data_IF_524641190286
#
_entry.id   IF_524641190286
#
_cell.length_a   1.000
_cell.length_b   1.000
_cell.length_c   1.000
_cell.angle_alpha   90.00
_cell.angle_beta   90.00
_cell.angle_gamma   90.00
#
_symmetry.space_group_name_H-M   'P 1'
#
loop_
_entity.id
_entity.type
_entity.pdbx_description
1 polymer ?
#
# COMPACT_ATOMS: atom_id res chain seq x y z
N UNK A 1 -5.36 36.66 15.09
CA UNK A 1 -6.44 36.93 13.98
C UNK A 1 -6.29 35.85 13.84
N UNK A 2 -7.30 34.48 14.67
CA UNK A 2 -7.46 33.10 14.42
C UNK A 2 -8.88 33.05 13.69
N UNK A 3 -8.80 32.42 12.30
CA UNK A 3 -10.14 31.83 11.81
C UNK A 3 -10.94 31.11 12.23
N UNK A 4 -11.95 31.69 12.98
CA UNK A 4 -12.87 30.12 13.44
C UNK A 4 -13.59 28.81 12.44
N UNK A 5 -13.14 27.83 12.98
CA UNK A 5 -13.69 26.84 11.90
C UNK A 5 -15.47 26.41 13.03
N UNK A 6 -16.23 26.65 12.18
CA UNK A 6 -17.69 26.41 12.69
C UNK A 6 -18.23 24.97 12.02
N UNK A 7 -18.78 23.87 13.04
CA UNK A 7 -19.25 22.86 12.28
C UNK A 7 -20.60 22.78 11.70
N UNK A 8 -21.41 23.26 12.09
CA UNK A 8 -22.77 22.66 11.87
C UNK A 8 -22.97 23.45 11.00
N UNK A 9 -22.80 24.17 9.49
CA UNK A 9 -24.21 24.24 8.62
C UNK A 9 -24.53 22.99 7.51
N UNK A 10 -24.94 22.25 7.97
CA UNK A 10 -25.80 21.22 7.10
C UNK A 10 -27.20 21.20 7.72
N UNK A 11 -28.09 21.57 6.41
CA UNK A 11 -29.51 21.09 5.94
C UNK A 11 -29.74 21.50 4.71
N UNK A 12 -30.04 20.46 3.86
CA UNK A 12 -31.11 20.19 3.19
C UNK A 12 -31.58 20.95 1.97
N UNK A 13 -31.27 20.91 0.76
CA UNK A 13 -31.95 20.85 -0.79
C UNK A 13 -33.38 21.10 -0.96
N UNK A 14 -34.02 20.98 -2.29
CA UNK A 14 -33.79 20.40 -3.76
C UNK A 14 -33.89 20.95 -4.87
N UNK A 15 -33.31 20.45 -5.70
CA UNK A 15 -33.93 20.18 -7.26
C UNK A 15 -34.21 21.49 -8.26
N UNK A 16 -33.76 22.04 -9.62
CA UNK A 16 -33.47 21.19 -10.65
C UNK A 16 -32.51 21.58 -11.66
N UNK A 17 -31.93 21.47 -12.76
CA UNK A 17 -31.95 19.54 -13.52
C UNK A 17 -30.91 19.44 -14.28
N UNK A 18 -30.78 18.04 -14.64
CA UNK A 18 -29.63 17.72 -15.77
C UNK A 18 -30.32 17.64 -17.27
N UNK A 19 -29.35 17.64 -17.61
CA UNK A 19 -29.64 17.62 -19.62
C UNK A 19 -28.60 16.90 -20.00
N UNK A 20 -29.06 15.80 -20.12
CA UNK A 20 -28.68 14.90 -21.08
C UNK A 20 -26.96 14.09 -21.96
N UNK A 21 -26.46 13.34 -20.96
CA UNK A 21 -25.71 12.10 -21.54
C UNK A 21 -26.76 11.36 -21.84
N UNK A 22 -26.55 10.68 -23.07
CA UNK A 22 -27.68 9.85 -23.80
C UNK A 22 -27.58 8.14 -22.76
N UNK A 23 -28.49 8.13 -22.61
CA UNK A 23 -28.79 6.47 -22.20
C UNK A 23 -29.11 5.70 -23.37
N UNK A 24 -28.24 4.71 -23.47
CA UNK A 24 -28.34 3.64 -24.11
C UNK A 24 -28.96 2.31 -23.18
N UNK A 25 -30.78 2.63 -22.80
CA UNK A 25 -31.07 1.57 -22.31
C UNK A 25 -31.47 0.62 -23.65
N UNK A 26 -30.86 -0.71 -23.11
CA UNK A 26 -31.56 -1.95 -23.86
C UNK A 26 -32.49 -2.06 -22.84
N UNK A 27 -33.54 -2.29 -23.67
CA UNK A 27 -35.46 -2.27 -23.25
C UNK A 27 -35.68 -3.40 -22.18
N UNK A 28 -34.76 -3.89 -21.87
CA UNK A 28 -34.85 -5.41 -20.96
C UNK A 28 -34.91 -5.05 -19.19
N UNK A 29 -34.40 -3.91 -18.84
CA UNK A 29 -34.25 -3.33 -17.13
C UNK A 29 -33.29 -4.32 -16.96
N UNK A 30 -32.38 -4.76 -17.15
CA UNK A 30 -31.06 -5.35 -16.33
C UNK A 30 -29.82 -3.97 -16.36
N UNK A 31 -29.88 -3.92 -15.22
CA UNK A 31 -28.44 -3.11 -14.51
C UNK A 31 -27.57 -4.11 -14.94
N UNK A 32 -26.23 -4.32 -16.13
CA UNK A 32 -25.25 -5.38 -16.14
C UNK A 32 -24.87 -4.74 -14.57
N UNK A 33 -24.50 -5.76 -13.69
CA UNK A 33 -23.99 -5.56 -12.46
C UNK A 33 -22.53 -5.85 -13.02
N UNK A 34 -21.67 -5.31 -13.24
CA UNK A 34 -20.15 -5.43 -13.57
C UNK A 34 -19.76 -6.03 -12.58
N UNK A 35 -20.03 -7.36 -12.14
CA UNK A 35 -19.61 -8.36 -11.67
C UNK A 35 -17.94 -8.84 -11.94
N UNK A 36 -17.26 -8.61 -11.17
CA UNK A 36 -15.78 -8.51 -11.57
C UNK A 36 -15.81 -10.23 -11.83
N UNK A 37 -15.71 -9.93 -12.91
CA UNK A 37 -14.79 -11.53 -13.55
C UNK A 37 -14.03 -12.22 -12.50
N UNK A 38 -14.03 -13.63 -12.25
CA UNK A 38 -13.31 -14.49 -11.03
C UNK A 38 -12.26 -14.29 -11.32
N UNK A 39 -11.74 -14.16 -11.99
CA UNK A 39 -10.13 -13.42 -12.55
C UNK A 39 -10.06 -12.32 -12.01
N UNK A 40 -10.51 -11.61 -11.87
CA UNK A 40 -10.19 -10.08 -11.47
C UNK A 40 -10.71 -9.87 -9.61
N UNK A 41 -11.46 -10.93 -9.43
CA UNK A 41 -11.69 -10.38 -7.68
C UNK A 41 -10.39 -11.20 -7.18
N UNK A 42 -9.99 -12.24 -7.46
CA UNK A 42 -9.45 -13.05 -7.54
C UNK A 42 -7.88 -12.59 -6.96
N UNK A 43 -7.30 -11.32 -8.61
CA UNK A 43 -6.07 -10.39 -8.42
C UNK A 43 -6.23 -9.54 -7.84
N UNK A 44 -7.52 -9.03 -7.40
CA UNK A 44 -7.63 -7.89 -6.86
C UNK A 44 -7.08 -8.71 -4.96
N UNK A 45 -7.85 -9.72 -4.74
CA UNK A 45 -7.96 -10.46 -3.39
C UNK A 45 -5.94 -10.82 -3.00
N UNK A 46 -5.18 -10.90 -3.89
CA UNK A 46 -3.58 -11.47 -4.34
C UNK A 46 -3.08 -9.86 -3.93
N UNK A 47 -3.62 -8.84 -4.34
CA UNK A 47 -2.55 -7.53 -4.56
C UNK A 47 -3.16 -7.29 -3.00
N UNK A 48 -4.45 -7.56 -2.64
CA UNK A 48 -4.77 -6.96 -1.50
C UNK A 48 -3.56 -7.21 0.15
N UNK A 49 -3.97 -9.05 -0.44
CA UNK A 49 -2.88 -9.82 1.13
C UNK A 49 -1.38 -9.21 0.58
N UNK A 50 -1.00 -9.47 -0.45
CA UNK A 50 0.70 -8.48 -0.75
C UNK A 50 0.63 -7.36 -0.23
N UNK A 51 -0.27 -6.38 -0.26
CA UNK A 51 -0.14 -4.83 0.29
C UNK A 51 -0.37 -4.80 2.04
N UNK A 52 -1.22 -5.78 2.23
CA UNK A 52 -1.53 -5.74 4.04
C UNK A 52 0.21 -6.27 4.66
N UNK A 53 0.56 -7.59 3.84
CA UNK A 53 1.86 -7.92 4.43
C UNK A 53 2.54 -6.93 4.12
N UNK A 54 2.88 -5.63 3.29
CA UNK A 54 4.26 -5.00 3.69
C UNK A 54 3.81 -3.56 4.38
N UNK A 55 2.46 -3.42 4.64
CA UNK A 55 2.00 -2.57 5.41
C UNK A 55 2.32 -3.10 6.77
N UNK A 56 2.14 -4.31 7.58
CA UNK A 56 2.32 -4.79 8.71
C UNK A 56 3.68 -4.94 8.85
N UNK A 57 4.71 -5.55 8.55
CA UNK A 57 6.35 -5.20 7.98
C UNK A 57 6.55 -3.78 8.32
N UNK A 58 5.99 -2.66 7.79
CA UNK A 58 6.73 -1.38 7.86
C UNK A 58 6.05 -1.06 9.07
N UNK A 59 5.11 -1.55 9.85
CA UNK A 59 4.33 -1.27 11.48
C UNK A 59 5.42 -1.71 12.30
N UNK A 60 5.68 -2.94 11.87
CA UNK A 60 6.53 -3.74 12.75
C UNK A 60 8.07 -2.91 12.77
N UNK A 61 8.02 -2.45 11.71
CA UNK A 61 9.47 -1.56 12.04
C UNK A 61 9.63 0.07 12.58
N UNK A 62 8.23 0.70 12.46
CA UNK A 62 8.27 1.75 13.06
C UNK A 62 8.00 1.22 14.93
N UNK A 63 7.29 0.59 15.18
CA UNK A 63 7.54 0.24 16.12
C UNK A 63 8.78 -0.24 17.28
N UNK A 64 8.96 -1.19 16.64
CA UNK A 64 10.69 -1.17 16.85
C UNK A 64 11.86 -0.20 16.85
N UNK A 65 11.67 1.10 15.74
CA UNK A 65 12.40 2.20 15.56
C UNK A 65 12.21 2.78 16.90
N UNK A 66 10.79 3.34 17.69
CA UNK A 66 10.40 3.88 18.99
C UNK A 66 10.28 3.46 19.49
N UNK A 67 10.39 2.43 20.03
CA UNK A 67 11.17 1.51 20.74
C UNK A 67 12.27 1.68 21.47
N UNK A 68 13.94 2.37 20.29
CA UNK A 68 14.60 1.86 20.25
C UNK A 68 15.11 3.64 20.68
N UNK A 69 14.70 4.26 19.94
CA UNK A 69 14.48 5.86 20.20
C UNK A 69 13.94 6.40 21.49
N UNK A 70 12.78 5.85 22.30
CA UNK A 70 12.92 6.10 23.16
C UNK A 70 14.01 5.11 24.40
N UNK A 71 14.28 4.42 24.24
CA UNK A 71 15.63 3.51 25.08
C UNK A 71 16.98 4.60 25.20
N UNK A 72 16.80 5.24 24.10
CA UNK A 72 18.24 5.87 23.82
C UNK A 72 18.18 7.50 24.85
N UNK A 73 16.77 7.83 24.79
CA UNK A 73 16.66 8.71 25.73
C UNK A 73 16.18 8.82 26.66
N UNK A 74 15.92 7.39 27.24
CA UNK A 74 15.66 7.28 28.50
C UNK A 74 14.07 7.01 28.98
N UNK A 75 13.62 7.46 27.67
CA UNK A 75 12.21 7.68 27.83
C UNK A 75 11.32 5.84 27.98
N UNK A 76 10.25 5.82 28.66
CA UNK A 76 9.31 4.17 28.22
C UNK A 76 8.65 4.91 27.70
N UNK A 77 7.29 3.73 28.00
CA UNK A 77 5.69 3.93 27.46
C UNK A 77 4.95 4.64 28.54
N UNK A 78 5.06 5.13 29.67
CA UNK A 78 4.23 5.44 30.61
C UNK A 78 4.34 6.71 30.62
N UNK A 79 5.47 7.73 30.33
CA UNK A 79 5.18 9.01 29.81
C UNK A 79 4.82 9.33 28.89
N UNK A 80 3.87 8.60 27.77
CA UNK A 80 3.05 9.30 26.89
C UNK A 80 3.53 10.26 26.16
N UNK A 81 4.54 10.23 25.82
CA UNK A 81 5.46 11.47 25.04
C UNK A 81 4.84 10.99 23.58
N UNK A 82 4.28 11.80 22.90
CA UNK A 82 4.31 11.77 20.94
C UNK A 82 5.05 11.40 20.50
N UNK A 83 5.10 10.41 19.52
CA UNK A 83 5.77 9.48 18.95
C UNK A 83 6.94 10.70 17.66
N UNK A 84 6.14 11.81 17.31
CA UNK A 84 7.23 12.81 16.52
C UNK A 84 7.48 13.48 17.53
N UNK A 85 7.74 14.01 18.47
CA UNK A 85 8.74 14.53 19.46
C UNK A 85 9.75 13.65 19.50
N UNK A 86 10.02 12.26 19.71
CA UNK A 86 11.02 11.68 19.88
C UNK A 86 12.24 11.63 18.24
N UNK A 87 11.35 12.01 17.12
CA UNK A 87 12.07 11.89 16.00
C UNK A 87 12.39 13.40 14.91
N UNK A 88 11.67 14.65 15.86
CA UNK A 88 11.82 15.97 16.13
C UNK A 88 13.10 16.22 16.64
N UNK A 89 13.17 15.50 18.35
CA UNK A 89 14.62 16.11 19.01
C UNK A 89 15.43 15.49 18.65
N UNK A 90 15.23 14.18 17.85
CA UNK A 90 17.03 13.26 17.37
C UNK A 90 17.39 13.75 16.36
N UNK A 91 15.96 14.14 15.18
CA UNK A 91 16.24 14.50 13.88
C UNK A 91 16.15 13.47 13.14
N UNK A 92 15.52 12.35 13.24
CA UNK A 92 15.45 11.49 12.60
C UNK A 92 14.11 11.14 12.06
N UNK A 93 13.87 10.73 10.35
CA UNK A 93 13.21 10.65 9.33
C UNK A 93 12.85 9.33 9.84
N UNK A 94 11.64 8.79 9.16
CA UNK A 94 10.49 8.00 9.42
C UNK A 94 11.48 6.39 8.99
N UNK A 95 11.81 5.63 9.79
CA UNK A 95 12.12 4.37 8.92
C UNK A 95 11.31 3.61 7.55
N UNK A 96 9.95 3.54 7.81
CA UNK A 96 9.22 3.21 6.85
C UNK A 96 9.89 3.98 5.66
N UNK A 97 9.55 5.35 5.64
CA UNK A 97 10.43 5.91 3.83
C UNK A 97 11.88 5.90 4.02
N UNK A 98 12.56 5.62 4.77
CA UNK A 98 13.72 5.09 4.35
C UNK A 98 13.75 3.47 3.96
N UNK A 99 13.01 2.76 4.10
CA UNK A 99 12.89 1.36 3.74
C UNK A 99 11.92 1.42 2.18
N UNK A 100 11.35 2.84 1.74
CA UNK A 100 10.15 2.92 0.65
C UNK A 100 11.58 3.26 -0.18
N UNK A 101 12.63 4.22 0.18
CA UNK A 101 13.47 4.88 -0.50
C UNK A 101 14.50 3.65 -0.91
N UNK A 102 15.20 2.93 0.17
CA UNK A 102 16.20 1.34 -0.45
C UNK A 102 15.49 0.80 -1.36
N UNK A 103 13.68 0.28 -1.21
CA UNK A 103 13.36 -0.65 -2.17
C UNK A 103 13.37 0.35 -3.59
N UNK A 104 13.14 1.50 -3.85
CA UNK A 104 12.91 2.44 -5.17
C UNK A 104 14.21 2.60 -5.82
N UNK A 105 15.07 2.48 -5.01
CA UNK A 105 16.30 2.71 -5.33
C UNK A 105 17.06 1.34 -5.94
N UNK A 106 16.74 -0.14 -5.33
CA UNK A 106 16.93 -1.05 -6.11
C UNK A 106 15.75 -0.95 -7.03
N UNK A 107 14.89 -0.98 -7.17
CA UNK A 107 13.75 -1.22 -8.29
C UNK A 107 15.32 -0.28 -9.20
N UNK A 108 15.13 0.85 -9.62
CA UNK A 108 16.23 1.50 -10.19
C UNK A 108 17.26 0.83 -10.57
N UNK A 109 18.30 0.31 -9.48
CA UNK A 109 19.23 -0.55 -9.77
C UNK A 109 18.46 -1.57 -10.72
N UNK A 110 17.59 -2.36 -10.51
CA UNK A 110 17.44 -3.53 -11.17
C UNK A 110 16.84 -2.98 -12.76
N UNK A 111 16.43 -1.92 -13.09
CA UNK A 111 16.04 -1.56 -14.11
C UNK A 111 16.87 -0.55 -14.76
N UNK A 112 18.14 -0.12 -14.52
CA UNK A 112 19.36 -0.07 -15.08
C UNK A 112 20.20 -0.98 -15.67
N UNK A 113 19.84 -2.47 -15.36
CA UNK A 113 20.72 -3.53 -15.45
C UNK A 113 20.36 -3.61 -17.18
N UNK A 114 21.12 -4.67 -17.95
CA UNK A 114 20.86 -5.30 -19.09
C UNK A 114 19.68 -6.11 -18.65
N UNK A 115 18.83 -6.31 -19.60
CA UNK A 115 17.90 -7.51 -20.57
C UNK A 115 18.69 -9.13 -20.30
N UNK A 116 19.31 -8.98 -20.59
CA UNK A 116 19.94 -10.42 -20.60
C UNK A 116 20.54 -10.63 -19.10
N UNK A 117 20.74 -9.86 -17.98
CA UNK A 117 21.06 -9.91 -16.80
C UNK A 117 19.86 -11.15 -15.88
N UNK A 118 20.18 -11.86 -15.16
CA UNK A 118 19.21 -12.84 -14.49
C UNK A 118 18.19 -11.96 -13.59
N UNK A 119 18.74 -10.69 -12.68
CA UNK A 119 17.84 -10.06 -12.12
C UNK A 119 16.88 -9.88 -12.82
N UNK A 120 17.06 -8.64 -14.06
CA UNK A 120 15.91 -8.17 -14.95
C UNK A 120 15.27 -9.18 -16.18
N UNK A 121 15.71 -10.18 -16.09
CA UNK A 121 14.73 -11.46 -16.68
C UNK A 121 13.89 -11.67 -15.78
N UNK A 122 13.95 -11.77 -15.07
CA UNK A 122 13.11 -11.88 -13.50
C UNK A 122 11.78 -11.19 -13.16
N UNK A 123 12.11 -9.46 -12.81
CA UNK A 123 11.29 -8.94 -13.47
C UNK A 123 9.78 -8.62 -14.38
N UNK A 124 10.86 -9.41 -15.54
CA UNK A 124 10.05 -9.52 -16.76
C UNK A 124 9.14 -10.74 -16.78
N UNK A 125 9.63 -11.90 -15.59
CA UNK A 125 9.39 -13.37 -16.11
C UNK A 125 7.47 -13.02 -15.35
N UNK A 126 6.61 -13.42 -16.35
CA UNK A 126 4.85 -13.64 -16.20
C UNK A 126 4.86 -15.32 -15.68
N UNK A 127 5.10 -15.85 -14.59
CA UNK A 127 4.59 -16.99 -13.91
C UNK A 127 3.47 -17.43 -14.29
N UNK A 128 2.90 -18.11 -15.64
CA UNK A 128 1.22 -18.36 -15.67
C UNK A 128 1.28 -19.67 -14.93
N UNK A 129 0.07 -19.70 -14.09
CA UNK A 129 -0.11 -21.06 -12.96
C UNK A 129 -0.40 -20.67 -11.48
N UNK A 130 -1.03 -21.23 -10.91
CA UNK A 130 -1.12 -21.47 -9.28
C UNK A 130 0.40 -22.59 -8.85
N UNK A 131 1.87 -21.62 -8.11
CA UNK A 131 2.62 -22.32 -7.68
C UNK A 131 2.19 -23.53 -7.01
N UNK A 132 2.43 -24.50 -7.09
CA UNK A 132 2.26 -25.50 -6.01
C UNK A 132 2.55 -25.14 -4.77
N UNK A 133 1.38 -24.89 -3.84
CA UNK A 133 1.90 -23.93 -2.78
C UNK A 133 2.57 -25.34 -1.56
N UNK A 134 3.30 -25.48 -1.24
CA UNK A 134 4.97 -26.31 -1.17
C UNK A 134 6.02 -25.86 -0.57
N UNK A 135 6.83 -26.30 -0.16
CA UNK A 135 8.24 -26.52 -0.13
C UNK A 135 9.30 -26.77 -1.37
N UNK A 136 10.05 -25.82 -1.72
CA UNK A 136 10.62 -26.33 -2.86
C UNK A 136 11.36 -27.57 -2.86
N UNK A 137 11.67 -28.55 -4.07
CA UNK A 137 12.18 -29.57 -3.97
C UNK A 137 13.91 -29.50 -3.98
N UNK A 138 14.97 -29.70 -3.00
CA UNK A 138 15.91 -29.01 -2.25
C UNK A 138 17.44 -29.82 -3.73
N UNK A 139 16.60 -30.25 -4.45
CA UNK A 139 17.58 -30.88 -5.42
C UNK A 139 17.14 -30.00 -6.85
N UNK A 140 18.69 -29.55 -7.20
CA UNK A 140 19.16 -29.23 -8.85
C UNK A 140 18.96 -30.46 -9.55
N UNK A 141 18.67 -30.98 -10.39
CA UNK A 141 18.97 -32.03 -11.38
C UNK A 141 20.28 -31.21 -12.37
N UNK A 142 21.32 -32.30 -12.18
CA UNK A 142 22.05 -32.30 -13.05
C UNK A 142 22.51 -32.30 -14.54
#
# INVERSE_FOLDING_TARGET
MTEDYDPDSCTSRPRAGREGRGSFIQGDGNIDSDTPGPGRLEKMESSNEHHMRQENQARKLETAEMRMLRWMCGHTRLDRIRNEVFRKILHVANISDKAREGRLRWSGHVRRRSQSAPIRKVELLTVEGKGEGGRPRLTWDE
#
